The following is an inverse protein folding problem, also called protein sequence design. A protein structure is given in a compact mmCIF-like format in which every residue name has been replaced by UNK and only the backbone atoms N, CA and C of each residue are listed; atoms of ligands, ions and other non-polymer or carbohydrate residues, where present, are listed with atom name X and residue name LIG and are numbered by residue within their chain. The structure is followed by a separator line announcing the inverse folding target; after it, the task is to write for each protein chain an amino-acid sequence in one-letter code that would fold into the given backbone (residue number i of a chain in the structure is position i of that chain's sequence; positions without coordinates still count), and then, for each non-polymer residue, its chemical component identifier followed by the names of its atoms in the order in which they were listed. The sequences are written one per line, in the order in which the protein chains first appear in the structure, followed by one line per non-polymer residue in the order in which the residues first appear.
data_IF_894354887216
#
_entry.id   IF_894354887216
#
_cell.length_a   1.000
_cell.length_b   1.000
_cell.length_c   1.000
_cell.angle_alpha   90.00
_cell.angle_beta   90.00
_cell.angle_gamma   90.00
#
_symmetry.space_group_name_H-M   'P 1'
#
loop_
_entity.id
_entity.type
_entity.pdbx_description
1 polymer ?
#
# COMPACT_ATOMS: atom_id res chain seq x y z
N UNK A 1 52.14 -20.17 -36.80
CA UNK A 1 52.08 -19.67 -37.90
C UNK A 1 51.36 -20.96 -38.48
N UNK A 2 50.07 -20.31 -39.04
CA UNK A 2 49.09 -20.47 -40.09
C UNK A 2 49.78 -22.16 -41.38
N UNK A 3 49.08 -22.33 -42.23
CA UNK A 3 47.95 -22.80 -42.43
C UNK A 3 47.52 -24.08 -43.19
N UNK A 4 45.90 -24.11 -42.94
CA UNK A 4 45.23 -24.66 -44.15
C UNK A 4 45.83 -25.50 -45.33
N UNK A 5 45.43 -26.91 -46.09
CA UNK A 5 44.87 -27.20 -47.35
C UNK A 5 43.58 -27.83 -47.15
N UNK A 6 42.91 -27.50 -48.36
CA UNK A 6 41.46 -27.63 -48.97
C UNK A 6 41.81 -28.99 -50.54
N UNK A 7 40.75 -29.23 -51.20
CA UNK A 7 40.30 -29.88 -52.18
C UNK A 7 40.54 -31.50 -52.19
N UNK A 8 39.45 -31.84 -52.87
CA UNK A 8 38.58 -31.71 -54.18
C UNK A 8 37.33 -32.61 -54.42
N UNK A 9 36.29 -32.44 -54.72
CA UNK A 9 35.33 -33.34 -55.64
C UNK A 9 35.61 -33.75 -56.77
N UNK A 10 35.06 -35.04 -57.36
CA UNK A 10 34.10 -35.09 -58.17
C UNK A 10 33.27 -35.90 -58.16
N UNK A 11 31.47 -35.21 -59.45
CA UNK A 11 30.51 -36.08 -59.66
C UNK A 11 30.77 -36.64 -60.81
N UNK A 12 30.07 -38.16 -61.14
CA UNK A 12 29.42 -38.15 -62.45
C UNK A 12 28.42 -39.22 -62.10
N UNK A 13 27.55 -39.35 -62.21
CA UNK A 13 26.81 -39.36 -63.58
C UNK A 13 26.45 -40.91 -63.82
N UNK A 14 25.51 -42.08 -64.59
CA UNK A 14 24.50 -42.29 -64.01
C UNK A 14 24.40 -43.13 -65.05
N UNK A 15 23.14 -44.35 -64.99
CA UNK A 15 22.49 -44.76 -66.05
C UNK A 15 21.20 -46.02 -65.58
N UNK A 16 19.76 -45.39 -65.91
CA UNK A 16 18.41 -46.22 -65.55
C UNK A 16 18.09 -47.42 -65.92
N UNK A 17 17.51 -48.20 -65.14
CA UNK A 17 17.03 -48.88 -65.46
C UNK A 17 15.26 -49.23 -64.81
N UNK A 18 14.35 -49.29 -65.40
CA UNK A 18 12.91 -49.73 -65.02
C UNK A 18 12.98 -50.97 -64.29
N UNK A 19 11.66 -50.69 -63.00
CA UNK A 19 10.81 -52.15 -63.00
C UNK A 19 9.95 -51.27 -62.02
N UNK A 20 8.64 -51.88 -62.24
CA UNK A 20 7.30 -51.67 -61.68
C UNK A 20 6.96 -51.95 -60.23
N UNK A 21 6.39 -50.85 -59.65
CA UNK A 21 5.83 -51.12 -58.20
C UNK A 21 4.07 -51.60 -58.60
N UNK A 22 3.72 -52.30 -57.44
CA UNK A 22 1.94 -52.48 -57.08
C UNK A 22 1.59 -51.24 -56.68
N UNK A 23 0.32 -51.06 -57.36
CA UNK A 23 -0.76 -50.44 -56.47
C UNK A 23 -1.50 -50.89 -55.31
N UNK A 24 -0.67 -51.09 -54.03
CA UNK A 24 -1.40 -51.08 -52.96
C UNK A 24 -0.86 -50.67 -51.68
N UNK A 25 0.09 -49.63 -51.52
CA UNK A 25 0.70 -49.29 -50.31
C UNK A 25 0.12 -48.27 -49.63
N UNK A 26 -0.58 -46.98 -50.82
CA UNK A 26 -1.12 -45.99 -50.33
C UNK A 26 -1.90 -45.40 -49.66
N UNK A 27 -3.00 -46.04 -49.47
CA UNK A 27 -4.82 -46.48 -49.32
C UNK A 27 -4.95 -46.80 -47.57
N UNK A 28 -3.46 -46.83 -46.52
CA UNK A 28 -3.69 -47.23 -45.36
C UNK A 28 -2.87 -45.97 -44.51
N UNK A 29 -2.61 -44.51 -45.16
CA UNK A 29 -2.62 -43.62 -44.20
C UNK A 29 -2.95 -42.17 -43.79
N UNK A 30 -4.73 -42.51 -44.89
CA UNK A 30 -5.25 -41.08 -44.64
C UNK A 30 -6.50 -42.05 -44.02
N UNK A 31 -6.79 -42.02 -42.24
CA UNK A 31 -7.60 -42.25 -41.83
C UNK A 31 -7.93 -42.38 -40.61
N UNK A 32 -7.91 -40.84 -39.76
CA UNK A 32 -8.08 -40.91 -38.66
C UNK A 32 -8.01 -38.77 -38.10
N UNK A 33 -9.06 -38.19 -38.79
CA UNK A 33 -9.11 -37.00 -38.16
C UNK A 33 -11.26 -36.72 -38.78
N UNK A 34 -11.23 -36.91 -37.37
CA UNK A 34 -12.79 -36.29 -37.16
C UNK A 34 -13.32 -34.85 -37.72
N UNK A 35 -13.74 -34.53 -38.54
CA UNK A 35 -14.15 -33.09 -38.55
C UNK A 35 -15.60 -32.71 -37.68
N UNK A 36 -15.56 -31.79 -37.21
CA UNK A 36 -17.06 -31.35 -36.36
C UNK A 36 -17.75 -30.79 -37.50
N UNK A 37 -19.22 -31.21 -37.89
CA UNK A 37 -19.99 -30.46 -39.06
C UNK A 37 -20.97 -29.29 -37.47
N UNK A 38 -20.68 -28.35 -38.70
CA UNK A 38 -21.63 -26.98 -38.44
C UNK A 38 -23.29 -27.75 -38.48
N UNK A 39 -23.84 -26.85 -37.44
CA UNK A 39 -25.54 -26.99 -37.38
C UNK A 39 -25.69 -25.62 -36.76
N UNK A 40 -26.62 -25.12 -37.22
CA UNK A 40 -27.25 -23.90 -37.45
C UNK A 40 -28.55 -23.84 -36.02
N UNK A 41 -28.48 -22.34 -35.51
CA UNK A 41 -29.44 -22.47 -34.42
C UNK A 41 -30.13 -22.70 -33.31
N UNK A 42 -29.97 -22.52 -32.42
CA UNK A 42 -31.18 -21.97 -31.22
C UNK A 42 -30.44 -21.56 -30.18
N UNK A 43 -31.46 -20.44 -30.09
CA UNK A 43 -31.31 -19.50 -28.89
C UNK A 43 -31.87 -20.66 -27.20
N UNK A 44 -31.00 -20.47 -26.42
CA UNK A 44 -31.51 -20.52 -24.78
C UNK A 44 -31.03 -20.65 -24.52
N UNK A 45 -30.69 -19.93 -22.39
CA UNK A 45 -30.14 -20.40 -21.59
C UNK A 45 -29.36 -21.41 -20.96
N UNK A 46 -28.20 -20.63 -20.69
CA UNK A 46 -27.50 -22.08 -19.82
C UNK A 46 -26.79 -21.32 -18.19
N UNK A 47 -28.58 -21.09 -17.51
CA UNK A 47 -28.22 -21.19 -16.15
C UNK A 47 -27.45 -22.46 -15.66
N UNK A 48 -27.21 -23.00 -14.36
CA UNK A 48 -27.54 -24.18 -13.90
C UNK A 48 -25.37 -24.68 -14.00
N UNK A 49 -24.44 -24.83 -13.08
CA UNK A 49 -24.67 -24.86 -11.66
C UNK A 49 -23.65 -25.16 -10.61
N UNK A 50 -23.81 -24.70 -10.14
CA UNK A 50 -22.60 -24.80 -8.86
C UNK A 50 -22.33 -26.09 -8.32
N UNK A 51 -20.79 -25.88 -8.09
CA UNK A 51 -20.30 -27.33 -7.31
C UNK A 51 -19.93 -26.32 -5.83
N UNK A 52 -20.80 -26.07 -4.74
CA UNK A 52 -20.20 -26.16 -3.62
C UNK A 52 -19.79 -27.37 -3.08
N UNK A 53 -18.37 -27.11 -2.66
CA UNK A 53 -17.61 -27.96 -1.55
C UNK A 53 -17.46 -27.07 -0.58
N UNK A 54 -18.14 -26.56 0.26
CA UNK A 54 -18.33 -27.20 2.02
C UNK A 54 -17.45 -27.28 2.53
N UNK A 55 -16.79 -26.21 2.87
CA UNK A 55 -15.72 -25.72 4.01
C UNK A 55 -16.33 -24.64 4.90
N UNK A 56 -17.30 -23.92 3.99
CA UNK A 56 -18.29 -22.87 4.40
C UNK A 56 -18.35 -22.52 6.06
N UNK A 57 -17.88 -22.99 6.70
CA UNK A 57 -18.37 -22.78 8.34
C UNK A 57 -17.46 -21.96 8.86
N UNK A 58 -16.06 -22.13 8.83
CA UNK A 58 -15.30 -21.69 9.71
C UNK A 58 -14.04 -20.86 9.28
N UNK A 59 -13.97 -20.38 7.58
CA UNK A 59 -13.31 -19.73 7.17
C UNK A 59 -14.13 -17.89 7.53
N UNK A 60 -15.15 -17.69 7.40
CA UNK A 60 -15.88 -16.86 7.41
C UNK A 60 -16.22 -15.71 8.63
N UNK A 61 -15.59 -16.59 9.91
CA UNK A 61 -15.23 -15.91 10.66
C UNK A 61 -13.81 -14.82 11.14
N UNK A 62 -12.76 -15.42 9.78
CA UNK A 62 -11.49 -15.39 10.36
C UNK A 62 -10.93 -14.40 9.41
N UNK A 63 -11.76 -13.23 9.13
CA UNK A 63 -10.70 -12.40 8.14
C UNK A 63 -12.03 -11.04 8.47
N UNK A 64 -12.62 -10.83 9.46
CA UNK A 64 -13.33 -9.46 10.07
C UNK A 64 -13.90 -9.76 11.43
N UNK A 65 -12.90 -10.77 11.66
CA UNK A 65 -13.67 -11.10 13.44
C UNK A 65 -13.55 -10.17 14.36
N UNK A 66 -12.19 -9.88 14.61
CA UNK A 66 -12.22 -7.76 15.76
C UNK A 66 -12.45 -6.80 15.18
N UNK A 67 -12.27 -6.74 13.70
CA UNK A 67 -13.13 -5.05 13.50
C UNK A 67 -14.65 -5.09 13.47
N UNK A 68 -15.36 -6.13 13.47
CA UNK A 68 -16.88 -6.02 13.31
C UNK A 68 -16.93 -6.04 14.98
N UNK A 69 -16.54 -6.36 15.71
CA UNK A 69 -16.79 -5.69 17.46
C UNK A 69 -16.77 -4.77 17.61
N UNK A 70 -15.18 -4.03 17.43
CA UNK A 70 -14.64 -2.91 16.84
C UNK A 70 -15.74 -1.83 16.55
N UNK A 71 -17.00 -1.97 15.57
CA UNK A 71 -18.18 -0.85 14.83
C UNK A 71 -18.56 -0.08 16.02
N UNK A 72 -18.91 -0.59 17.24
CA UNK A 72 -19.70 -0.12 18.22
C UNK A 72 -18.91 0.67 18.96
N UNK A 73 -17.60 1.34 18.83
CA UNK A 73 -17.05 2.29 18.90
C UNK A 73 -17.18 3.26 17.77
N UNK A 74 -17.60 3.53 16.99
CA UNK A 74 -18.11 4.97 16.05
C UNK A 74 -19.09 5.31 16.64
N UNK A 75 -20.68 4.70 17.01
CA UNK A 75 -21.15 5.69 17.79
C UNK A 75 -21.07 6.11 19.24
N UNK A 76 -20.13 5.26 19.92
CA UNK A 76 -19.64 5.31 21.27
C UNK A 76 -18.89 6.79 21.19
N UNK A 77 -17.48 6.59 19.97
CA UNK A 77 -16.73 7.60 19.97
C UNK A 77 -17.26 9.22 19.60
N UNK A 78 -18.64 9.00 18.51
CA UNK A 78 -19.04 10.44 18.01
C UNK A 78 -19.87 10.59 19.43
N UNK A 79 -20.68 9.97 20.11
CA UNK A 79 -21.73 10.12 21.21
C UNK A 79 -20.73 11.07 21.99
N UNK A 80 -19.09 10.58 22.61
CA UNK A 80 -18.36 10.59 23.53
C UNK A 80 -17.89 12.32 22.79
N UNK A 81 -17.86 12.50 21.81
CA UNK A 81 -17.41 14.02 21.42
C UNK A 81 -18.42 14.80 21.72
N UNK A 82 -19.68 14.07 21.26
CA UNK A 82 -20.99 14.99 21.83
C UNK A 82 -21.39 15.43 23.01
N UNK A 83 -21.33 14.49 23.61
CA UNK A 83 -21.32 14.82 25.01
C UNK A 83 -20.55 15.33 26.31
N UNK A 84 -19.27 15.63 25.02
CA UNK A 84 -17.53 16.48 25.96
C UNK A 84 -17.36 15.58 27.23
N UNK A 85 -17.16 14.05 27.04
CA UNK A 85 -16.69 13.43 27.89
C UNK A 85 -15.06 13.65 27.60
N UNK A 86 -14.34 13.64 29.14
CA UNK A 86 -12.89 13.92 29.21
C UNK A 86 -11.74 13.80 27.77
N UNK A 87 -11.31 14.68 27.60
CA UNK A 87 -10.43 14.73 26.06
C UNK A 87 -9.61 13.30 25.64
N UNK A 88 -8.83 12.93 26.83
CA UNK A 88 -8.02 11.42 26.57
C UNK A 88 -9.06 10.46 26.41
N UNK A 89 -10.03 10.52 26.92
CA UNK A 89 -11.43 9.30 25.79
C UNK A 89 -11.96 9.97 25.07
N UNK A 90 -12.09 10.73 24.38
CA UNK A 90 -12.89 11.09 22.96
C UNK A 90 -11.65 10.80 22.35
N UNK A 91 -10.39 11.09 22.56
CA UNK A 91 -9.11 10.67 21.93
C UNK A 91 -8.84 9.34 21.22
N UNK A 92 -8.99 8.49 22.34
CA UNK A 92 -9.11 7.08 22.16
C UNK A 92 -10.16 6.30 21.68
N UNK A 93 -11.56 6.77 22.10
CA UNK A 93 -12.61 6.01 21.45
C UNK A 93 -12.59 6.90 20.16
N UNK A 94 -12.72 7.67 19.55
CA UNK A 94 -12.57 7.65 18.08
C UNK A 94 -11.23 6.95 17.51
N UNK A 95 -10.28 7.08 18.18
CA UNK A 95 -8.95 6.06 17.55
C UNK A 95 -9.53 4.74 16.77
N UNK A 96 -10.23 4.16 17.68
CA UNK A 96 -10.51 2.68 18.17
C UNK A 96 -11.74 2.63 17.02
N UNK A 97 -12.36 3.76 16.84
CA UNK A 97 -13.78 3.82 15.89
C UNK A 97 -12.81 4.17 14.42
N UNK A 98 -12.36 4.71 14.53
CA UNK A 98 -11.06 4.74 13.15
C UNK A 98 -10.45 3.62 12.58
N UNK A 99 -10.22 2.60 13.57
CA UNK A 99 -9.56 1.29 13.30
C UNK A 99 -10.46 0.65 12.68
N UNK A 100 -11.51 0.82 13.15
CA UNK A 100 -12.73 -0.44 12.41
C UNK A 100 -13.55 0.34 11.56
N UNK A 101 -13.28 1.66 10.86
CA UNK A 101 -13.39 2.20 10.05
C UNK A 101 -12.77 1.75 8.74
N UNK A 102 -11.61 1.93 8.98
CA UNK A 102 -10.94 1.64 7.64
C UNK A 102 -10.89 0.14 7.05
N UNK A 103 -10.92 -0.50 7.67
CA UNK A 103 -11.27 -2.06 6.84
C UNK A 103 -12.75 -1.93 6.14
N UNK A 104 -13.98 -1.10 6.38
CA UNK A 104 -14.73 -1.15 6.28
C UNK A 104 -14.74 -0.55 4.99
N UNK A 105 -14.45 0.96 4.71
CA UNK A 105 -13.73 1.49 4.01
C UNK A 105 -13.38 1.06 2.70
N UNK A 106 -12.29 0.30 3.15
CA UNK A 106 -11.95 -0.97 1.93
C UNK A 106 -12.68 -2.26 1.23
N UNK A 107 -13.76 -2.61 2.18
CA UNK A 107 -14.78 -3.12 1.48
C UNK A 107 -15.85 -3.04 0.72
N UNK A 108 -16.20 -1.26 0.59
CA UNK A 108 -17.25 -0.67 0.45
C UNK A 108 -16.74 0.16 -1.03
N UNK A 109 -15.30 0.47 -0.71
CA UNK A 109 -14.46 0.72 -1.98
C UNK A 109 -14.38 -0.79 -2.79
N UNK A 110 -14.36 -1.90 -2.49
CA UNK A 110 -13.94 -3.28 -3.35
C UNK A 110 -15.34 -3.69 -3.89
N UNK A 111 -16.85 -3.31 -3.41
CA UNK A 111 -17.44 -3.96 -3.76
C UNK A 111 -18.16 -2.45 -5.15
N UNK A 112 -17.87 -1.24 -4.71
CA UNK A 112 -17.92 -0.10 -6.09
C UNK A 112 -16.98 -0.49 -6.84
N UNK A 113 -16.05 -1.31 -6.61
CA UNK A 113 -15.56 -0.97 -7.85
C UNK A 113 -15.67 -2.19 -8.64
N UNK A 114 -16.36 -3.10 -8.46
CA UNK A 114 -16.60 -4.82 -8.82
C UNK A 114 -17.06 -4.51 -9.92
N UNK A 115 -16.43 -4.87 -11.10
CA UNK A 115 -17.37 -4.55 -12.83
C UNK A 115 -16.54 -3.03 -13.35
N UNK A 116 -15.88 -2.60 -12.73
CA UNK A 116 -15.11 -1.23 -12.98
C UNK A 116 -14.12 -2.07 -14.48
N UNK A 117 -13.73 -2.78 -14.49
CA UNK A 117 -12.07 -2.71 -15.43
C UNK A 117 -11.07 -2.59 -14.53
N UNK A 118 -10.67 -1.69 -15.45
CA UNK A 118 -9.14 -1.03 -15.67
C UNK A 118 -9.38 -0.37 -14.37
N UNK A 119 -10.76 0.80 -14.63
CA UNK A 119 -11.13 1.95 -13.22
C UNK A 119 -10.92 1.02 -11.95
N UNK A 120 -11.58 -0.09 -11.59
CA UNK A 120 -11.36 -0.24 -10.48
C UNK A 120 -9.98 -0.76 -9.99
N UNK A 121 -9.25 -1.06 -10.39
CA UNK A 121 -7.07 -0.86 -9.60
C UNK A 121 -7.33 0.44 -9.59
N UNK A 122 -7.38 1.74 -10.17
CA UNK A 122 -7.38 3.16 -10.00
C UNK A 122 -7.92 4.12 -8.75
N UNK A 123 -9.40 3.02 -8.76
CA UNK A 123 -10.18 3.72 -7.47
C UNK A 123 -9.66 2.78 -6.43
N UNK A 124 -9.19 1.99 -6.28
CA UNK A 124 -8.55 0.79 -5.03
C UNK A 124 -7.72 1.82 -4.78
N UNK A 125 -6.30 1.83 -5.66
CA UNK A 125 -5.49 3.05 -5.51
C UNK A 125 -5.50 3.87 -4.62
N UNK A 126 -6.55 4.93 -4.76
CA UNK A 126 -7.05 6.17 -4.20
C UNK A 126 -7.85 6.02 -2.85
N UNK A 127 -8.65 5.46 -2.98
CA UNK A 127 -9.46 5.13 -2.05
C UNK A 127 -9.18 3.88 -0.95
N UNK A 128 -8.36 3.09 -1.40
CA UNK A 128 -7.71 2.12 -0.36
C UNK A 128 -7.05 2.86 0.66
N UNK A 129 -6.67 3.74 0.45
CA UNK A 129 -6.09 4.36 1.78
C UNK A 129 -6.72 6.02 2.02
N UNK A 130 -8.21 6.06 2.02
CA UNK A 130 -9.24 7.22 2.39
C UNK A 130 -9.09 7.11 3.77
N UNK A 131 -8.62 6.12 4.87
CA UNK A 131 -8.80 6.59 6.27
C UNK A 131 -7.65 7.02 6.57
N UNK A 132 -6.23 6.80 6.17
CA UNK A 132 -5.34 7.70 6.50
C UNK A 132 -5.59 9.36 5.77
N UNK A 133 -5.89 9.42 4.52
CA UNK A 133 -6.35 10.26 3.52
C UNK A 133 -7.01 11.44 4.53
N UNK A 134 -8.24 11.16 5.06
CA UNK A 134 -9.28 11.48 5.69
C UNK A 134 -8.41 12.59 7.35
N UNK A 135 -8.12 11.79 7.52
CA UNK A 135 -7.11 12.10 9.19
C UNK A 135 -6.03 12.76 8.71
N UNK A 136 -5.38 12.63 7.39
CA UNK A 136 -4.46 13.92 7.02
C UNK A 136 -5.02 15.23 7.04
N UNK A 137 -6.18 15.25 5.81
CA UNK A 137 -7.02 15.53 5.46
C UNK A 137 -7.38 16.64 6.74
N UNK A 138 -8.49 16.40 7.77
CA UNK A 138 -8.67 16.86 9.04
C UNK A 138 -7.66 17.68 9.77
N UNK A 139 -6.30 17.00 10.36
CA UNK A 139 -5.51 17.77 10.35
C UNK A 139 -4.96 18.61 10.01
N UNK A 140 -5.07 18.82 8.52
CA UNK A 140 -4.92 20.09 7.75
C UNK A 140 -5.75 21.23 8.09
N UNK A 141 -6.88 20.62 7.73
CA UNK A 141 -8.10 21.60 7.87
C UNK A 141 -8.26 22.29 9.22
N UNK A 142 -7.92 21.94 10.35
CA UNK A 142 -7.25 22.24 11.87
C UNK A 142 -5.82 23.27 11.59
N UNK A 143 -5.40 23.43 10.58
CA UNK A 143 -3.78 23.52 10.60
C UNK A 143 -2.98 23.12 11.31
N UNK A 144 -2.91 21.66 12.11
CA UNK A 144 -2.03 20.58 12.39
C UNK A 144 -1.42 20.18 11.36
N UNK A 145 -0.46 20.79 10.62
CA UNK A 145 0.07 20.44 9.61
C UNK A 145 1.27 19.28 9.36
N UNK A 146 2.14 19.37 11.57
CA UNK A 146 3.12 18.44 11.43
C UNK A 146 2.08 17.08 11.42
N UNK A 147 1.04 16.76 12.05
CA UNK A 147 0.21 15.97 12.07
C UNK A 147 0.27 15.39 11.04
N UNK A 148 -0.90 15.82 10.14
CA UNK A 148 -1.09 15.65 8.34
C UNK A 148 0.71 15.02 7.77
N UNK A 149 1.74 15.58 7.86
CA UNK A 149 2.57 15.60 7.43
C UNK A 149 3.45 13.74 8.04
N UNK A 150 3.12 13.58 9.45
CA UNK A 150 3.66 12.99 10.84
C UNK A 150 2.82 11.24 10.34
N UNK A 151 1.93 11.13 9.87
CA UNK A 151 0.65 10.49 8.94
C UNK A 151 1.21 9.83 8.24
N UNK A 152 1.37 10.36 7.58
CA UNK A 152 2.04 9.89 6.18
C UNK A 152 3.69 9.54 6.11
N UNK A 153 4.16 9.68 6.84
CA UNK A 153 5.70 9.37 7.07
C UNK A 153 5.78 8.07 7.77
N UNK A 154 4.86 8.52 9.17
CA UNK A 154 4.89 7.22 10.17
C UNK A 154 3.76 6.00 9.83
N UNK A 155 3.18 5.62 8.62
CA UNK A 155 2.79 5.18 8.01
C UNK A 155 3.53 4.15 6.76
N UNK A 156 4.25 4.99 6.56
CA UNK A 156 5.52 5.01 5.84
C UNK A 156 6.24 3.77 6.63
N UNK A 157 7.04 4.44 7.67
CA UNK A 157 8.22 4.12 8.28
C UNK A 157 7.29 2.48 9.65
N UNK A 158 5.97 2.54 9.05
CA UNK A 158 5.46 1.30 9.97
C UNK A 158 5.36 0.45 9.47
N UNK A 159 5.13 0.34 7.58
CA UNK A 159 4.91 -0.41 6.58
C UNK A 159 6.58 -0.88 6.16
N UNK A 160 6.78 -0.44 6.29
CA UNK A 160 8.84 -0.55 6.03
C UNK A 160 9.49 -1.68 7.29
N UNK A 161 9.31 -1.27 8.41
CA UNK A 161 9.44 -1.50 9.38
C UNK A 161 8.91 -2.76 10.06
N UNK A 162 7.73 -2.40 10.69
CA UNK A 162 6.58 -2.98 11.88
C UNK A 162 6.19 -4.03 10.69
N UNK A 163 5.40 -3.31 9.57
CA UNK A 163 4.44 -4.65 8.72
C UNK A 163 5.28 -5.37 8.19
N UNK A 164 6.41 -5.47 7.43
CA UNK A 164 7.67 -5.77 7.11
C UNK A 164 8.08 -6.98 7.98
N UNK A 165 8.51 -6.59 9.37
CA UNK A 165 9.32 -6.91 10.16
C UNK A 165 7.68 -8.52 10.54
N UNK A 166 6.89 -8.28 10.82
CA UNK A 166 5.98 -8.91 11.35
C UNK A 166 5.74 -10.29 10.15
N UNK A 167 5.63 -9.79 9.20
CA UNK A 167 5.37 -10.63 7.76
C UNK A 167 6.70 -11.47 7.47
N UNK A 168 8.03 -11.28 7.92
CA UNK A 168 9.10 -11.77 7.92
C UNK A 168 8.97 -13.14 8.94
N UNK A 169 8.83 -12.41 9.98
CA UNK A 169 8.85 -13.29 11.42
C UNK A 169 7.81 -14.58 11.03
N UNK A 170 6.58 -14.09 10.60
CA UNK A 170 5.16 -14.73 10.48
C UNK A 170 5.57 -16.05 9.50
N UNK A 171 6.18 -15.30 8.55
CA UNK A 171 6.27 -16.16 7.61
C UNK A 171 7.64 -17.34 7.81
N UNK A 172 8.73 -16.92 8.10
CA UNK A 172 9.57 -17.73 8.73
C UNK A 172 9.67 -18.53 10.24
N UNK A 173 8.97 -18.25 10.57
CA UNK A 173 8.36 -18.82 11.93
C UNK A 173 8.61 -20.55 11.85
N UNK A 174 9.29 -21.33 12.63
CA UNK A 174 9.29 -22.67 12.20
C UNK A 174 10.27 -22.80 11.18
N UNK A 175 11.19 -22.47 10.42
CA UNK A 175 11.55 -22.45 9.02
C UNK A 175 13.15 -21.90 9.31
N UNK A 176 13.93 -22.39 8.50
CA UNK A 176 15.30 -22.10 8.81
C UNK A 176 15.39 -20.74 8.30
N UNK A 177 14.73 -20.59 6.34
CA UNK A 177 14.28 -19.59 5.91
C UNK A 177 13.40 -19.63 5.16
N UNK A 178 12.93 -18.48 4.37
CA UNK A 178 11.75 -18.10 3.82
C UNK A 178 11.88 -17.10 2.53
N UNK A 179 12.09 -18.30 1.24
CA UNK A 179 12.40 -17.67 0.12
C UNK A 179 11.52 -16.78 -0.71
N UNK A 180 11.77 -15.74 -1.05
CA UNK A 180 10.73 -14.91 -2.10
C UNK A 180 11.11 -14.59 -3.41
N UNK A 181 10.63 -13.89 -4.56
CA UNK A 181 11.03 -13.60 -5.55
C UNK A 181 11.90 -12.56 -5.80
N UNK A 182 12.63 -12.38 -5.76
CA UNK A 182 14.03 -11.10 -6.01
C UNK A 182 13.70 -10.48 -7.11
N UNK A 183 13.17 -10.38 -8.08
CA UNK A 183 12.69 -9.82 -9.36
C UNK A 183 11.31 -8.78 -9.32
N UNK A 184 10.74 -9.82 -8.85
CA UNK A 184 9.42 -8.93 -8.85
C UNK A 184 9.22 -8.16 -7.42
N UNK A 185 9.80 -8.34 -6.24
CA UNK A 185 9.50 -7.55 -5.23
C UNK A 185 11.01 -6.30 -4.94
N UNK A 186 11.92 -6.62 -5.60
CA UNK A 186 12.99 -5.49 -5.75
C UNK A 186 13.31 -4.81 -6.94
N UNK A 187 12.15 -4.74 -7.67
CA UNK A 187 11.67 -3.55 -8.75
C UNK A 187 10.77 -2.87 -7.52
N UNK A 188 10.00 -3.47 -7.01
CA UNK A 188 9.18 -2.37 -5.95
C UNK A 188 9.78 -1.80 -5.21
N UNK A 189 10.70 -2.50 -4.41
CA UNK A 189 11.19 -1.88 -3.39
C UNK A 189 12.46 -0.14 -4.08
N UNK A 190 12.85 -0.83 -4.93
CA UNK A 190 13.41 0.22 -5.88
C UNK A 190 12.87 1.34 -6.24
N UNK A 191 11.93 1.49 -6.91
CA UNK A 191 10.28 2.37 -6.69
C UNK A 191 10.21 3.12 -5.57
N UNK A 192 10.08 2.06 -4.37
CA UNK A 192 9.93 3.03 -3.29
C UNK A 192 10.82 4.04 -2.66
N UNK A 193 12.45 3.43 -2.99
CA UNK A 193 13.29 3.84 -2.50
C UNK A 193 13.57 5.29 -3.57
N UNK A 194 13.16 5.38 -4.87
CA UNK A 194 13.55 6.43 -5.35
C UNK A 194 12.50 7.55 -5.33
N UNK A 195 10.77 7.03 -4.91
CA UNK A 195 10.25 8.44 -4.10
C UNK A 195 10.15 8.84 -3.15
N UNK A 196 10.78 7.94 -2.41
CA UNK A 196 11.48 8.54 -0.85
C UNK A 196 12.21 9.31 -0.99
N UNK A 197 13.34 8.94 -1.96
CA UNK A 197 14.53 9.89 -1.66
C UNK A 197 13.87 11.63 -2.54
N UNK A 198 13.05 11.16 -3.65
CA UNK A 198 12.55 12.60 -4.10
C UNK A 198 11.40 13.38 -3.29
N UNK A 199 11.06 12.60 -2.23
CA UNK A 199 10.05 12.90 -1.04
C UNK A 199 10.59 14.25 0.04
N UNK A 200 12.02 14.09 -0.11
CA UNK A 200 13.07 13.91 1.22
C UNK A 200 14.05 15.36 0.71
N UNK A 201 13.91 15.69 -0.48
CA UNK A 201 14.54 16.61 -1.21
C UNK A 201 14.31 18.06 -0.72
N UNK A 202 12.83 18.19 -0.83
CA UNK A 202 12.16 19.86 -0.32
C UNK A 202 12.53 19.93 1.22
N UNK A 203 12.61 18.84 1.98
CA UNK A 203 12.93 19.18 3.51
C UNK A 203 14.45 19.30 3.66
N UNK A 204 15.54 17.89 2.67
CA UNK A 204 16.72 18.76 3.15
C UNK A 204 17.68 19.99 2.47
N UNK A 205 16.76 20.54 1.80
CA UNK A 205 16.74 21.83 1.13
C UNK A 205 16.77 22.39 1.96
N UNK A 206 15.29 22.79 2.60
CA UNK A 206 15.05 23.67 3.58
C UNK A 206 16.34 23.76 5.15
N UNK A 207 16.85 22.47 5.25
CA UNK A 207 17.22 22.11 6.86
C UNK A 207 18.89 22.93 6.02
N UNK A 208 19.47 22.85 4.66
CA UNK A 208 20.51 23.20 4.43
C UNK A 208 20.36 24.75 4.00
N UNK A 209 19.38 25.08 3.65
CA UNK A 209 19.34 26.96 3.92
C UNK A 209 19.21 27.39 5.18
N UNK A 210 19.13 26.61 6.25
CA UNK A 210 19.07 27.70 7.58
C UNK A 210 19.41 28.87 7.65
N UNK A 211 20.79 28.92 7.47
CA UNK A 211 21.81 29.75 7.98
C UNK A 211 21.46 31.24 7.09
N UNK A 212 21.09 31.19 5.80
CA UNK A 212 20.81 32.27 5.29
C UNK A 212 19.91 33.35 5.11
N UNK A 213 20.33 34.67 5.91
CA UNK A 213 19.31 35.42 6.60
C UNK A 213 18.65 36.46 5.83
N UNK A 214 17.57 36.10 5.31
CA UNK A 214 16.47 36.42 4.20
C UNK A 214 14.97 35.74 5.23
N UNK A 215 14.17 36.02 5.96
CA UNK A 215 13.14 35.25 6.71
C UNK A 215 11.88 35.22 5.75
N UNK A 216 11.71 36.03 5.29
CA UNK A 216 10.69 36.43 4.28
C UNK A 216 10.68 36.18 2.88
N UNK A 217 11.44 35.77 2.41
CA UNK A 217 12.38 35.27 0.83
C UNK A 217 12.24 33.93 1.46
N UNK A 218 12.51 33.28 2.18
CA UNK A 218 12.77 31.54 2.98
C UNK A 218 11.39 30.86 2.80
N UNK A 219 10.39 31.26 3.35
CA UNK A 219 8.48 30.91 3.23
C UNK A 219 8.02 31.01 1.77
N UNK A 220 8.34 31.82 1.68
CA UNK A 220 8.19 31.95 -0.12
C UNK A 220 8.38 30.70 -0.95
N UNK A 221 9.80 31.24 -1.23
CA UNK A 221 10.82 30.43 -1.67
C UNK A 221 10.31 28.59 -1.14
N UNK A 222 10.17 28.42 -0.49
CA UNK A 222 9.95 27.52 0.44
C UNK A 222 8.50 26.77 0.13
N UNK A 223 7.68 27.62 -0.30
CA UNK A 223 6.30 27.40 -0.12
C UNK A 223 6.32 26.90 -2.02
N UNK A 224 7.23 27.68 -2.92
CA UNK A 224 7.49 27.11 -4.13
C UNK A 224 7.94 26.37 -4.23
N UNK A 225 9.36 25.63 -3.56
CA UNK A 225 9.74 24.57 -4.29
C UNK A 225 8.87 23.07 -3.24
N UNK A 226 8.40 23.59 -2.30
CA UNK A 226 6.79 22.30 -1.85
C UNK A 226 5.50 22.47 -3.06
N UNK A 227 5.26 23.49 -3.54
CA UNK A 227 4.48 23.45 -4.49
C UNK A 227 4.96 22.74 -6.38
N UNK A 228 5.77 23.45 -6.47
CA UNK A 228 6.91 22.61 -7.48
C UNK A 228 7.49 21.25 -7.30
N UNK A 229 7.84 20.70 -6.36
CA UNK A 229 7.91 18.95 -6.07
C UNK A 229 6.65 18.20 -6.03
N UNK A 230 5.52 19.25 -5.70
CA UNK A 230 3.91 18.97 -5.28
C UNK A 230 3.63 18.84 -7.20
N UNK A 231 3.94 19.52 -8.21
CA UNK A 231 3.43 19.26 -9.35
C UNK A 231 4.26 17.79 -9.86
N UNK A 232 5.32 18.05 -10.11
CA UNK A 232 6.52 16.94 -10.14
C UNK A 232 6.06 15.82 -9.63
N UNK A 233 5.73 15.57 -8.41
CA UNK A 233 5.03 14.23 -7.29
C UNK A 233 3.58 13.53 -8.24
N UNK A 234 2.97 14.98 -8.90
CA UNK A 234 1.70 14.76 -9.12
C UNK A 234 1.69 14.05 -10.63
N UNK A 235 2.82 14.39 -10.86
CA UNK A 235 3.49 14.03 -12.44
C UNK A 235 4.06 12.51 -12.57
N UNK A 236 5.02 12.29 -11.75
CA UNK A 236 5.13 10.84 -11.54
C UNK A 236 4.40 9.75 -10.52
N UNK A 237 2.93 10.47 -10.06
CA UNK A 237 1.93 9.29 -9.58
C UNK A 237 0.93 9.23 -10.88
N UNK A 238 0.52 10.43 -11.94
CA UNK A 238 0.28 9.76 -12.89
C UNK A 238 1.34 8.63 -13.85
N UNK A 239 2.36 8.78 -14.27
CA UNK A 239 3.44 7.96 -14.79
C UNK A 239 3.44 6.61 -13.92
N UNK A 240 3.30 6.97 -12.47
CA UNK A 240 3.20 5.53 -11.54
C UNK A 240 2.16 4.57 -11.59
N UNK A 241 0.80 5.13 -11.93
CA UNK A 241 -0.22 4.53 -12.69
C UNK A 241 -0.49 4.39 -14.10
N UNK A 242 0.12 5.37 -15.02
CA UNK A 242 0.65 4.32 -16.14
C UNK A 242 1.33 3.52 -16.14
N UNK A 243 2.18 3.35 -15.30
CA UNK A 243 3.68 1.96 -14.86
C UNK A 243 2.62 0.70 -14.78
N UNK A 244 1.59 1.10 -13.90
CA UNK A 244 0.74 -0.17 -12.50
C UNK A 244 -0.29 -0.84 -13.18
N UNK A 245 -0.94 0.19 -13.97
CA UNK A 245 -2.33 -0.54 -14.96
C UNK A 245 -2.13 -0.52 -16.34
N UNK A 246 -0.76 -0.28 -16.99
CA UNK A 246 -0.80 -0.15 -18.55
C UNK A 246 -0.14 -0.92 -19.28
N UNK A 247 1.45 -0.30 -18.53
CA UNK A 247 2.29 -0.52 -19.38
C UNK A 247 3.05 -1.84 -18.78
N UNK A 248 2.90 -2.00 -17.02
CA UNK A 248 3.87 -2.92 -16.20
C UNK A 248 2.38 -3.99 -15.63
N UNK A 249 1.72 -3.98 -16.07
CA UNK A 249 0.18 -4.51 -15.36
C UNK A 249 0.26 -5.91 -15.20
N UNK A 250 1.08 -6.69 -15.94
CA UNK A 250 1.62 -8.27 -15.26
C UNK A 250 2.96 -8.15 -14.00
N UNK A 251 3.50 -6.96 -13.94
CA UNK A 251 4.70 -6.79 -12.65
C UNK A 251 3.15 -6.82 -11.48
N UNK A 252 2.39 -6.43 -11.51
CA UNK A 252 1.47 -6.07 -10.51
C UNK A 252 0.12 -6.94 -10.14
N UNK A 253 -0.16 -7.83 -11.97
CA UNK A 253 -0.55 -8.06 -12.39
C UNK A 253 -0.78 -10.13 -12.96
N UNK A 254 0.33 -10.52 -12.01
CA UNK A 254 0.54 -11.97 -12.17
C UNK A 254 -0.22 -12.42 -10.30
N UNK A 255 -1.36 -12.17 -10.37
CA UNK A 255 -2.40 -12.24 -9.44
C UNK A 255 -3.27 -12.75 -10.45
N UNK A 256 -3.62 -13.24 -11.51
CA UNK A 256 -4.35 -13.78 -12.48
C UNK A 256 -4.64 -15.27 -12.48
N UNK A 257 -4.38 -16.26 -11.16
CA UNK A 257 -4.65 -17.17 -11.07
C UNK A 257 -6.34 -16.79 -9.89
N UNK A 258 -7.09 -17.76 -9.84
CA UNK A 258 -8.18 -16.89 -9.11
C UNK A 258 -7.61 -16.57 -7.34
N UNK A 259 -6.89 -15.22 -7.66
CA UNK A 259 -6.43 -14.52 -6.02
C UNK A 259 -6.03 -13.32 -6.03
N UNK A 260 -6.77 -12.45 -6.29
CA UNK A 260 -6.80 -11.00 -6.08
C UNK A 260 -5.67 -10.60 -5.16
N UNK A 261 -5.74 -9.26 -4.62
CA UNK A 261 -4.62 -8.91 -3.64
C UNK A 261 -5.29 -9.58 -1.95
N UNK A 262 -4.13 -10.01 -1.30
CA UNK A 262 -4.98 -11.17 -0.51
C UNK A 262 -5.61 -10.33 0.80
N UNK A 263 -5.20 -8.89 1.08
CA UNK A 263 -6.60 -8.58 2.48
C UNK A 263 -7.51 -7.85 1.30
N UNK A 264 -7.92 -7.80 -0.38
CA UNK A 264 -8.96 -7.29 -0.76
C UNK A 264 -9.36 -9.06 -1.11
N UNK A 265 -8.84 -9.87 -1.08
CA UNK A 265 -9.46 -11.77 -1.66
C UNK A 265 -10.13 -12.47 -0.14
N UNK A 266 -10.00 -12.12 0.99
CA UNK A 266 -10.37 -11.93 2.31
C UNK A 266 -11.59 -11.24 2.66
N UNK A 267 -11.28 -9.97 1.96
CA UNK A 267 -12.82 -9.40 1.78
C UNK A 267 -13.57 -9.84 0.20
N UNK A 268 -13.21 -9.91 -0.54
CA UNK A 268 -13.84 -10.56 -1.70
C UNK A 268 -14.48 -11.51 -1.95
N UNK A 269 -13.66 -12.53 -1.19
CA UNK A 269 -14.37 -14.08 -0.49
C UNK A 269 -15.64 -13.97 0.24
N UNK A 270 -15.72 -12.46 0.83
CA UNK A 270 -16.97 -12.54 1.58
C UNK A 270 -18.05 -11.83 0.88
N UNK A 271 -17.13 -11.08 -0.03
CA UNK A 271 -18.30 -10.36 -1.14
C UNK A 271 -19.12 -11.53 -1.84
N UNK A 272 -18.49 -12.24 -2.84
CA UNK A 272 -18.95 -13.11 -3.60
C UNK A 272 -19.74 -14.03 -3.11
N UNK A 273 -20.55 -14.45 -1.61
CA UNK A 273 -21.81 -14.74 -1.18
C UNK A 273 -22.91 -13.89 -0.97
N UNK A 274 -22.52 -11.97 -0.91
CA UNK A 274 -23.11 -10.90 -0.55
C UNK A 274 -24.01 -10.50 -1.87
N UNK A 275 -24.99 -10.81 -2.57
CA UNK A 275 -25.78 -9.96 -3.23
C UNK A 275 -25.94 -8.40 -3.27
N UNK A 276 -25.11 -7.77 -2.88
CA UNK A 276 -25.03 -6.67 -1.95
C UNK A 276 -25.53 -5.16 -3.74
N UNK A 277 -26.56 -4.74 -3.93
CA UNK A 277 -26.54 -3.94 -4.91
C UNK A 277 -25.42 -2.97 -5.14
N UNK A 278 -24.70 -2.16 -6.48
CA UNK A 278 -23.95 -0.95 -6.07
C UNK A 278 -24.21 -0.10 -5.18
N UNK A 279 -25.64 0.31 -5.46
CA UNK A 279 -25.69 1.27 -4.34
C UNK A 279 -25.81 1.38 -2.91
N UNK A 280 -26.36 -0.06 -2.70
CA UNK A 280 -25.76 -0.11 -0.88
C UNK A 280 -24.41 -0.27 -0.74
N UNK A 281 -23.48 -0.05 -1.44
CA UNK A 281 -21.95 0.08 -1.49
C UNK A 281 -21.34 1.81 -1.82
N UNK A 282 -21.93 2.28 -2.39
CA UNK A 282 -22.07 3.23 -2.57
C UNK A 282 -22.50 4.18 -1.50
N UNK A 283 -23.54 3.86 -0.67
CA UNK A 283 -23.82 4.52 0.50
C UNK A 283 -23.35 4.21 1.59
N UNK A 284 -23.09 2.84 1.90
CA UNK A 284 -21.81 2.39 2.68
C UNK A 284 -20.61 2.89 2.94
N UNK A 285 -19.76 3.50 1.42
CA UNK A 285 -18.62 4.09 1.05
C UNK A 285 -18.87 5.36 1.83
N UNK A 286 -19.81 6.33 1.50
CA UNK A 286 -20.24 7.73 1.67
C UNK A 286 -20.26 7.54 3.51
N UNK A 287 -21.18 7.03 3.93
CA UNK A 287 -21.88 7.19 5.13
C UNK A 287 -20.56 6.83 6.34
N UNK A 288 -19.85 5.76 5.53
CA UNK A 288 -18.22 5.27 6.49
C UNK A 288 -17.17 6.45 6.40
N UNK A 289 -17.24 7.01 5.12
CA UNK A 289 -16.48 8.23 5.14
C UNK A 289 -17.15 9.44 5.54
N UNK A 290 -18.04 9.69 5.74
CA UNK A 290 -18.37 10.71 6.77
C UNK A 290 -18.49 10.50 8.12
N UNK A 291 -18.59 9.30 8.54
CA UNK A 291 -18.23 8.79 10.38
C UNK A 291 -16.83 9.23 10.12
N UNK A 292 -16.44 8.19 9.30
CA UNK A 292 -14.74 8.52 9.55
C UNK A 292 -14.23 10.00 9.74
N UNK A 293 -14.70 11.25 9.17
CA UNK A 293 -14.47 12.57 9.14
C UNK A 293 -15.25 12.73 10.26
N UNK A 294 -15.87 12.50 10.75
CA UNK A 294 -16.47 13.04 12.07
C UNK A 294 -15.48 12.47 13.11
N UNK A 295 -14.95 11.81 13.16
CA UNK A 295 -14.51 11.21 13.99
C UNK A 295 -13.28 11.29 14.11
N UNK A 296 -12.52 11.22 13.01
CA UNK A 296 -11.36 12.12 12.89
C UNK A 296 -11.38 13.70 13.07
N UNK A 297 -12.87 14.53 12.97
CA UNK A 297 -12.33 15.46 13.54
C UNK A 297 -12.62 15.76 14.99
N UNK A 298 -13.09 14.88 15.97
CA UNK A 298 -13.25 14.86 16.89
C UNK A 298 -11.79 14.26 17.51
N UNK A 299 -11.09 13.07 16.89
CA UNK A 299 -9.59 12.90 17.51
C UNK A 299 -8.97 13.98 17.62
N UNK A 300 -8.74 15.26 15.91
CA UNK A 300 -7.80 16.08 16.15
C UNK A 300 -7.82 17.56 16.98
N UNK A 301 -9.18 17.28 17.35
CA UNK A 301 -9.53 18.36 18.05
C UNK A 301 -9.01 18.24 19.62
N UNK A 302 -9.08 17.02 20.03
CA UNK A 302 -8.62 16.52 21.38
C UNK A 302 -6.83 15.99 21.30
N UNK A 303 -6.25 15.99 20.84
CA UNK A 303 -5.02 15.82 20.61
C UNK A 303 -3.98 16.53 21.07
N UNK A 304 -4.20 18.09 21.09
CA UNK A 304 -3.08 18.96 21.93
C UNK A 304 -3.22 18.73 23.69
N UNK A 305 -4.44 18.54 24.00
CA UNK A 305 -5.17 18.35 25.07
C UNK A 305 -4.58 16.35 26.21
N UNK A 306 -5.00 15.65 24.80
CA UNK A 306 -4.52 14.51 25.44
C UNK A 306 -3.24 14.45 25.53
N UNK A 307 -2.31 15.03 24.75
CA UNK A 307 -0.19 15.09 24.61
C UNK A 307 -0.02 15.77 26.19
N UNK A 308 -0.50 16.76 26.15
CA UNK A 308 -0.17 17.57 27.60
C UNK A 308 -0.99 16.66 28.82
N UNK A 309 -1.90 15.54 29.09
CA UNK A 309 -2.26 15.13 29.72
C UNK A 309 -1.32 13.56 29.71
N UNK A 310 -1.27 13.35 28.86
CA UNK A 310 -0.70 12.02 29.16
C UNK A 310 0.96 12.02 28.74
N UNK A 311 1.80 13.11 28.97
CA UNK A 311 3.05 13.53 29.02
C UNK A 311 3.63 12.75 27.51
N UNK A 312 3.11 12.89 26.65
CA UNK A 312 3.45 12.61 25.50
C UNK A 312 4.09 13.16 24.29
N UNK A 313 4.96 13.30 23.48
CA UNK A 313 5.46 14.24 22.34
C UNK A 313 4.60 14.45 20.96
N UNK A 314 4.96 15.42 20.90
CA UNK A 314 3.77 15.63 18.98
C UNK A 314 3.74 14.76 18.43
N UNK A 315 5.46 14.41 18.09
CA UNK A 315 6.23 13.78 17.12
C UNK A 315 5.66 12.43 17.44
N UNK A 316 5.77 11.97 18.64
CA UNK A 316 5.13 10.56 18.85
C UNK A 316 3.34 10.17 18.51
N UNK A 317 3.03 11.29 18.87
CA UNK A 317 1.30 11.09 18.49
C UNK A 317 1.42 11.37 16.68
N UNK A 318 2.00 12.17 16.51
CA UNK A 318 1.73 11.73 14.94
C UNK A 318 2.15 11.40 14.00
N UNK A 319 3.49 10.35 14.53
CA UNK A 319 4.84 9.22 13.72
C UNK A 319 4.20 8.10 14.31
N UNK A 320 3.55 7.89 15.52
CA UNK A 320 3.35 6.60 15.81
C UNK A 320 1.85 6.45 16.33
N UNK A 321 1.27 7.23 16.37
CA UNK A 321 -0.19 7.02 17.20
C UNK A 321 -0.81 7.23 16.08
N UNK A 322 -1.41 8.19 15.24
CA UNK A 322 -2.47 8.47 14.27
C UNK A 322 -2.00 7.60 12.91
N UNK A 323 -1.08 6.97 12.92
CA UNK A 323 -0.99 6.07 11.29
C UNK A 323 -1.70 4.47 12.00
N UNK A 324 -1.45 4.63 13.11
CA UNK A 324 -2.33 3.20 13.49
C UNK A 324 -3.59 3.56 13.47
N UNK A 325 -4.13 4.52 13.68
CA UNK A 325 -5.70 4.68 13.66
C UNK A 325 -6.06 4.48 12.29
N UNK A 326 -5.77 4.83 11.12
CA UNK A 326 -5.68 4.22 9.63
C UNK A 326 -5.32 3.61 9.07
N UNK A 327 -4.59 2.59 9.48
CA UNK A 327 -3.86 1.27 9.19
C UNK A 327 -3.12 0.22 9.96
N UNK A 328 -3.92 0.33 11.12
CA UNK A 328 -3.69 -1.26 12.25
C UNK A 328 -4.12 -2.28 11.46
N UNK A 329 -5.59 -2.51 11.14
CA UNK A 329 -5.73 -3.63 11.14
C UNK A 329 -5.47 -3.78 9.44
N UNK A 330 -5.66 -2.99 8.53
CA UNK A 330 -4.49 -3.22 7.30
C UNK A 330 -3.09 -4.06 7.56
N UNK A 331 -2.91 -3.19 8.95
CA UNK A 331 -1.43 -3.93 8.93
C UNK A 331 -1.35 -5.58 9.81
N UNK A 332 -2.05 -5.57 10.18
CA UNK A 332 -2.35 -7.10 10.88
C UNK A 332 -2.69 -8.07 10.08
N UNK A 333 -3.78 -7.71 9.24
CA UNK A 333 -4.10 -8.57 8.23
C UNK A 333 -2.61 -9.02 7.12
N UNK A 334 -1.97 -8.24 6.92
CA UNK A 334 -0.76 -8.74 5.55
C UNK A 334 0.02 -9.26 6.58
N UNK A 335 0.19 -9.18 8.05
CA UNK A 335 1.23 -9.77 8.79
C UNK A 335 0.78 -11.09 8.60
N UNK A 336 -0.71 -11.60 9.42
CA UNK A 336 -1.26 -12.51 9.47
C UNK A 336 -1.36 -13.63 8.31
N UNK A 337 -1.58 -13.04 7.34
CA UNK A 337 -1.77 -14.10 5.77
C UNK A 337 0.17 -13.63 5.00
N UNK A 338 0.67 -13.30 5.64
CA UNK A 338 2.30 -13.85 5.05
C UNK A 338 3.06 -15.05 5.51
N UNK A 339 2.01 -15.79 5.95
CA UNK A 339 2.74 -17.40 6.40
C UNK A 339 1.92 -18.16 5.57
N UNK A 340 2.23 -19.03 4.61
CA UNK A 340 2.14 -19.70 4.10
C UNK A 340 1.70 -21.42 4.57
N UNK A 341 0.21 -21.50 4.94
CA UNK A 341 0.06 -22.96 5.44
C UNK A 341 -0.05 -24.09 4.88
N UNK A 342 0.62 -24.97 4.65
CA UNK A 342 -0.09 -26.53 4.05
C UNK A 342 1.33 -26.54 3.32
N UNK A 343 1.38 -27.87 2.65
CA UNK A 343 1.67 -28.33 1.12
C UNK A 343 0.62 -28.42 0.08
N UNK A 344 1.26 -27.82 -1.14
CA UNK A 344 0.49 -27.55 -2.44
C UNK A 344 -0.20 -26.26 -2.10
N UNK A 345 0.59 -25.01 -2.76
CA UNK A 345 0.07 -23.66 -3.37
C UNK A 345 0.00 -24.39 -4.94
N UNK A 346 -1.59 -24.60 -5.33
CA UNK A 346 -2.07 -25.57 -6.47
C UNK A 346 -1.58 -24.19 -7.62
N UNK A 347 -1.55 -22.84 -7.13
CA UNK A 347 -1.62 -21.82 -7.94
C UNK A 347 0.32 -21.43 -7.74
N UNK A 348 0.92 -21.94 -7.05
CA UNK A 348 2.66 -21.60 -7.61
C UNK A 348 2.77 -20.12 -6.79
N UNK A 349 2.26 -19.27 -6.13
CA UNK A 349 1.83 -17.97 -5.63
C UNK A 349 2.52 -17.90 -4.44
N UNK A 350 3.95 -17.52 -4.08
CA UNK A 350 4.26 -17.25 -2.37
C UNK A 350 3.31 -16.08 -1.80
N UNK A 351 3.13 -16.52 -0.61
CA UNK A 351 1.90 -15.68 0.48
C UNK A 351 3.20 -14.60 0.78
N UNK A 352 4.51 -14.84 1.06
CA UNK A 352 5.15 -13.61 1.31
C UNK A 352 5.28 -12.25 0.37
N UNK A 353 5.86 -13.33 -0.63
CA UNK A 353 5.94 -12.05 -2.00
C UNK A 353 4.75 -11.25 -2.09
N UNK A 354 3.24 -11.19 -1.83
CA UNK A 354 2.27 -10.84 -2.18
C UNK A 354 2.48 -10.08 -0.89
N UNK A 355 2.50 -10.71 0.24
CA UNK A 355 2.54 -9.22 0.97
C UNK A 355 3.28 -8.59 1.22
N UNK A 356 4.95 -8.74 0.88
CA UNK A 356 5.99 -7.69 0.18
C UNK A 356 5.47 -6.61 -0.41
N UNK A 357 5.02 -6.98 -1.47
CA UNK A 357 4.07 -6.01 -2.69
C UNK A 357 2.88 -5.20 -2.15
N UNK A 358 2.28 -6.01 -1.48
CA UNK A 358 1.50 -4.95 -0.64
C UNK A 358 1.70 -4.15 -0.01
N UNK A 359 3.01 -4.28 1.12
CA UNK A 359 3.42 -2.82 1.84
C UNK A 359 4.23 -2.54 0.41
N UNK A 360 5.06 -2.55 -0.07
CA UNK A 360 5.69 -1.63 -1.09
C UNK A 360 4.30 -0.58 -1.82
N UNK A 361 3.33 -1.02 -2.08
CA UNK A 361 2.18 -0.79 -2.95
C UNK A 361 1.48 0.18 -1.65
N UNK A 362 1.25 0.09 -0.73
CA UNK A 362 0.93 1.46 0.14
C UNK A 362 1.64 2.01 0.18
N UNK A 363 3.19 2.01 0.52
CA UNK A 363 4.15 2.85 0.78
C UNK A 363 3.91 4.10 -0.16
N UNK A 364 3.75 3.15 -1.44
CA UNK A 364 3.98 4.14 -2.61
C UNK A 364 2.61 4.95 -2.81
N UNK A 365 1.70 4.11 -2.53
CA UNK A 365 0.11 5.45 -2.95
C UNK A 365 0.30 6.13 -1.52
N UNK A 366 0.90 5.86 -0.66
CA UNK A 366 0.60 6.94 0.66
C UNK A 366 1.94 8.02 0.39
N UNK A 367 2.70 8.11 -0.50
CA UNK A 367 3.84 8.94 -0.67
C UNK A 367 3.62 9.31 -2.23
N UNK A 368 3.31 8.56 -2.89
CA UNK A 368 2.79 9.05 -4.69
C UNK A 368 0.97 10.24 -4.77
N UNK A 369 0.28 9.54 -3.74
CA UNK A 369 -0.86 10.06 -3.72
C UNK A 369 -1.09 11.25 -2.96
N UNK A 370 -0.86 10.52 -1.40
CA UNK A 370 -1.90 11.18 -0.23
C UNK A 370 -0.66 12.49 -0.03
N UNK A 371 0.49 12.31 -0.45
CA UNK A 371 1.15 14.18 0.36
C UNK A 371 1.04 14.78 -1.13
N UNK A 372 1.27 14.63 -2.19
CA UNK A 372 0.90 15.68 -3.55
C UNK A 372 -0.28 16.48 -3.19
N UNK A 373 -1.52 15.31 -2.98
CA UNK A 373 -2.89 15.53 -2.55
C UNK A 373 -2.82 16.43 -1.81
N UNK A 374 -2.57 16.11 -0.65
CA UNK A 374 -2.52 17.28 0.63
C UNK A 374 -1.64 18.69 0.16
N UNK A 375 -0.92 18.56 -0.21
CA UNK A 375 0.15 20.02 -1.14
C UNK A 375 -1.32 20.82 -1.55
N UNK A 376 -1.76 20.64 -2.47
CA UNK A 376 -2.54 20.78 -3.45
C UNK A 376 -3.67 21.47 -2.90
N UNK A 377 -4.35 20.47 -2.34
CA UNK A 377 -5.33 20.53 -1.74
C UNK A 377 -5.49 22.16 -0.50
N UNK A 378 -4.13 21.56 0.05
CA UNK A 378 -3.77 22.88 1.30
C UNK A 378 -3.69 24.41 0.06
N UNK A 379 -3.11 24.49 -1.18
CA UNK A 379 -2.53 25.69 -1.53
C UNK A 379 -4.23 25.70 -3.05
N UNK A 380 -5.22 24.94 -2.79
CA UNK A 380 -6.76 25.65 -3.07
C UNK A 380 -7.49 25.89 -1.93
N UNK A 381 -7.33 25.65 -0.79
CA UNK A 381 -7.98 25.76 0.70
C UNK A 381 -7.20 27.08 1.17
N UNK A 382 -6.31 27.80 0.81
CA UNK A 382 -5.54 29.39 1.49
C UNK A 382 -4.42 28.61 2.44
N UNK A 383 -4.32 27.41 2.72
CA UNK A 383 -3.49 26.55 4.05
C UNK A 383 -2.04 26.43 3.88
N UNK A 384 -1.05 26.68 4.10
CA UNK A 384 0.45 26.78 3.30
C UNK A 384 0.79 25.02 4.14
N UNK A 385 0.23 24.07 3.59
CA UNK A 385 0.56 22.81 3.70
C UNK A 385 1.96 22.93 2.61
N UNK A 386 2.96 21.99 3.52
CA UNK A 386 4.66 21.84 2.69
C UNK A 386 5.25 20.45 2.28
N UNK A 387 5.76 19.77 2.13
CA UNK A 387 6.28 18.76 2.25
C UNK A 387 7.59 18.94 3.30
N UNK A 388 7.84 19.54 4.16
CA UNK A 388 8.61 19.77 5.20
C UNK A 388 8.60 18.72 6.37
N UNK A 389 9.50 18.03 6.62
CA UNK A 389 9.70 17.11 7.67
C UNK A 389 10.99 17.57 8.88
N UNK A 390 10.87 17.17 9.66
CA UNK A 390 11.85 17.52 10.59
C UNK A 390 13.16 16.93 10.35
N UNK A 391 14.49 17.12 10.29
CA UNK A 391 15.51 16.73 10.24
C UNK A 391 15.70 14.75 10.38
N UNK A 392 15.20 14.98 11.67
CA UNK A 392 15.60 13.48 12.66
C UNK A 392 14.45 12.64 11.86
N UNK A 393 12.86 12.97 11.63
CA UNK A 393 11.71 12.33 10.84
C UNK A 393 12.05 12.17 9.82
N UNK A 394 13.18 12.76 8.93
CA UNK A 394 13.32 12.09 7.51
C UNK A 394 14.87 11.81 7.73
N UNK A 395 15.80 11.60 8.42
CA UNK A 395 16.58 10.66 8.46
C UNK A 395 15.99 9.13 8.97
N UNK A 396 15.50 9.15 10.04
CA UNK A 396 14.55 7.73 10.25
C UNK A 396 13.75 7.17 8.97
N UNK A 397 12.93 7.99 8.30
CA UNK A 397 12.27 7.61 7.28
C UNK A 397 13.10 7.04 6.28
N UNK A 398 14.20 7.60 5.79
CA UNK A 398 14.94 7.37 5.09
C UNK A 398 16.23 6.19 5.17
N UNK A 399 16.33 5.82 6.29
CA UNK A 399 17.10 5.39 7.14
C UNK A 399 16.03 3.44 7.31
N UNK A 400 14.69 3.99 7.22
CA UNK A 400 13.74 2.94 7.49
C UNK A 400 13.67 2.25 6.17
N UNK A 401 13.73 2.94 4.97
CA UNK A 401 13.11 2.87 3.43
C UNK A 401 14.86 2.06 2.76
N UNK A 402 15.76 2.57 3.10
CA UNK A 402 17.02 1.97 3.10
C UNK A 402 17.35 0.06 3.67
N UNK A 403 17.10 0.00 5.05
CA UNK A 403 17.01 -0.88 5.26
C UNK A 403 16.07 -1.75 4.84
N UNK A 404 14.89 -1.70 4.99
CA UNK A 404 13.36 -2.47 3.94
C UNK A 404 13.89 -2.64 2.47
N UNK A 405 14.75 -1.71 1.77
CA UNK A 405 15.30 -2.18 0.15
C UNK A 405 16.08 -3.30 0.11
N UNK A 406 17.18 -3.15 1.26
CA UNK A 406 17.94 -4.01 1.15
C UNK A 406 17.56 -5.48 1.59
N UNK A 407 16.63 -5.62 2.64
CA UNK A 407 16.21 -6.97 3.20
C UNK A 407 15.38 -7.57 2.00
N UNK A 408 14.77 -6.64 1.05
CA UNK A 408 13.71 -7.34 0.35
C UNK A 408 14.68 -7.77 -0.71
N UNK A 409 16.06 -6.62 -1.36
CA UNK A 409 16.95 -7.46 -2.72
C UNK A 409 17.92 -8.92 -2.25
N UNK A 410 17.69 -9.35 -0.82
CA UNK A 410 18.35 -10.19 -0.68
C UNK A 410 17.56 -11.37 -1.12
N UNK A 411 16.37 -11.72 -1.26
CA UNK A 411 14.92 -12.72 -1.68
C UNK A 411 15.43 -13.73 -0.74
N UNK A 412 15.36 -13.87 0.32
CA UNK A 412 15.36 -14.92 1.72
C UNK A 412 15.53 -13.98 2.81
N UNK A 413 14.63 -14.67 3.57
CA UNK A 413 15.07 -13.61 4.93
C UNK A 413 14.55 -15.10 6.59
N UNK A 414 14.60 -14.59 6.98
CA UNK A 414 14.98 -15.37 8.70
C UNK A 414 13.83 -14.95 9.68
N UNK A 415 13.06 -15.53 10.61
CA UNK A 415 12.54 -15.13 11.69
C UNK A 415 13.20 -13.64 12.69
N UNK A 416 14.65 -14.08 12.95
CA UNK A 416 15.18 -13.30 13.31
C UNK A 416 15.48 -12.18 12.90
N UNK A 417 15.65 -11.45 11.60
CA UNK A 417 15.38 -10.21 11.07
C UNK A 417 14.14 -9.86 10.75
N UNK A 418 12.70 -10.36 10.77
CA UNK A 418 11.68 -10.51 11.42
C UNK A 418 11.56 -9.25 12.80
N UNK A 419 12.21 -9.86 13.51
CA UNK A 419 12.05 -9.87 15.41
C UNK A 419 13.00 -8.64 14.89
N UNK A 420 14.09 -8.11 14.36
CA UNK A 420 15.47 -7.05 14.58
C UNK A 420 14.49 -5.88 13.78
N UNK A 421 13.45 -6.13 12.67
CA UNK A 421 13.16 -5.04 11.74
C UNK A 421 11.87 -4.12 13.15
N UNK A 422 10.95 -5.18 13.60
CA UNK A 422 9.98 -4.61 14.87
C UNK A 422 10.90 -3.89 16.06
N UNK A 423 11.37 -5.21 16.78
CA UNK A 423 12.67 -4.06 17.40
C UNK A 423 13.41 -2.63 17.18
N UNK A 424 13.99 -2.44 15.81
CA UNK A 424 14.06 -1.44 15.32
C UNK A 424 13.04 -0.44 15.03
N UNK A 425 11.53 -0.51 14.70
CA UNK A 425 10.40 0.38 14.70
C UNK A 425 10.04 0.60 16.34
N UNK A 426 10.42 -0.08 17.22
CA UNK A 426 9.80 0.38 18.58
C UNK A 426 11.16 0.97 19.30
N UNK A 427 12.68 1.22 19.29
CA UNK A 427 13.37 1.38 19.05
C UNK A 427 13.43 3.09 18.38
N UNK A 428 12.86 3.19 17.34
CA UNK A 428 12.50 4.49 16.88
C UNK A 428 11.21 4.95 17.50
N UNK A 429 10.52 4.08 17.84
CA UNK A 429 9.26 4.91 18.50
C UNK A 429 9.37 5.49 19.90
N UNK A 430 10.44 4.59 20.57
CA UNK A 430 10.81 5.17 21.94
C UNK A 430 11.56 6.51 21.82
N UNK A 431 12.61 6.35 20.77
CA UNK A 431 12.93 8.08 20.68
C UNK A 431 12.41 9.49 20.08
N UNK A 432 11.29 8.62 19.26
CA UNK A 432 10.03 9.82 19.49
C UNK A 432 9.32 10.25 20.25
N UNK A 433 9.42 9.13 21.74
CA UNK A 433 8.48 9.05 22.79
C UNK A 433 9.56 10.44 23.54
N UNK A 434 10.62 9.89 23.92
CA UNK A 434 11.60 10.76 24.85
C UNK A 434 12.16 11.78 23.99
N UNK A 435 12.04 12.29 22.82
CA UNK A 435 12.56 13.46 22.10
C UNK A 435 12.08 14.79 22.57
N UNK A 436 12.84 16.15 23.25
CA UNK A 436 12.22 17.02 23.87
C UNK A 436 11.12 17.82 22.71
N UNK A 437 10.36 18.52 22.50
CA UNK A 437 9.43 19.01 21.84
C UNK A 437 10.37 20.48 21.52
N UNK A 438 11.17 20.59 20.53
CA UNK A 438 11.96 21.81 20.62
C UNK A 438 10.59 23.05 20.65
N UNK A 439 10.44 23.61 20.88
CA UNK A 439 9.40 24.57 21.00
C UNK A 439 10.18 25.67 19.46
N UNK A 440 9.38 25.40 18.61
CA UNK A 440 9.57 26.56 17.15
C UNK A 440 8.43 27.48 18.21
N UNK A 441 8.63 28.50 18.51
CA UNK A 441 8.04 29.74 19.24
C UNK A 441 8.84 30.17 20.11
N UNK A 442 9.93 30.20 20.78
CA UNK A 442 10.79 31.37 21.68
C UNK A 442 12.20 31.60 21.32
N UNK A 443 12.37 32.32 20.07
CA UNK A 443 13.62 33.61 19.91
C UNK A 443 12.94 34.75 19.85
N UNK A 444 12.36 35.51 20.64
CA UNK A 444 12.47 36.81 21.49
C UNK A 444 12.27 37.66 19.95
N UNK A 445 11.32 38.13 20.16
CA UNK A 445 10.92 39.56 20.00
C UNK A 445 11.91 40.19 21.29
N UNK A 446 13.36 40.49 20.80
CA UNK A 446 13.73 41.48 21.73
C UNK A 446 14.31 42.28 21.00
N UNK A 447 13.74 43.35 20.31
CA UNK A 447 13.87 45.08 20.54
C UNK A 447 13.05 45.56 20.98
N UNK A 448 13.05 46.63 22.11
CA UNK A 448 12.98 48.02 22.10
C UNK A 448 13.54 48.29 23.87
N UNK A 449 14.43 48.57 23.82
CA UNK A 449 15.05 49.40 25.01
C UNK A 449 13.77 50.53 25.31
N UNK A 450 13.50 51.06 26.29
CA UNK A 450 12.95 52.95 26.66
C UNK A 450 12.97 52.91 27.83
N UNK A 451 13.54 52.82 28.74
CA UNK A 451 13.21 53.84 30.34
C UNK A 451 13.05 52.80 31.47
#
# INVERSE_FOLDING_TARGET
MDPDNAAAAPISRSHSSSQSEPLGGLLRRINTIPIPTLSRTASASLFTRSETCSDDGTTLNYSYGPAKGLLVFVPIGIAAGVCGLPDVAIFILNILALVSLAPFITFTVLGLSNGAGVWAGFLRAIFGNSTELIISITAMCYGQFQYAQGIVIGSSISYSLFVLGGSFLRASYGKDHQKFSKTRTGAMSALVMIVSICLTIPTIMSIANKDSALQDGRQRNMLVLSRGTSVLLIFLLISYLIFRFQTHHELFSRVHGPTRSLTMLTMQSEFDGVTTSPLMMASGFVGSTVCAGICSNYMIRNIDLTIKMLHITKSFAGLVILPLAGNLMKSFNIIRNARQEGHISTTGVNKLDSAIRLIMTNILDTLLFIMPFLVLLGWIINKPMTMQFGLFETVVFLQSIVIMTYLVQHGKTTYFEGFMLIGTYVSIAVAFYVRPEVAEGVLTHGNDGYK
#
